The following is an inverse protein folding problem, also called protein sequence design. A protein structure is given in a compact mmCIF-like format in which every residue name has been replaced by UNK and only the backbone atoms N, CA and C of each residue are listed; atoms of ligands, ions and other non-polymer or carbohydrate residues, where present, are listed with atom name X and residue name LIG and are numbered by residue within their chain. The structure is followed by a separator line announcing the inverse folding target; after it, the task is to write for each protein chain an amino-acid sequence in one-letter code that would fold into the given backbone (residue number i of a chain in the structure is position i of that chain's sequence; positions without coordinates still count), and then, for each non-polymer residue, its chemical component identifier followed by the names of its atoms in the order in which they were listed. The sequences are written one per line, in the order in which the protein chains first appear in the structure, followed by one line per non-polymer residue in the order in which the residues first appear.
data_IF_964472338099
#
_entry.id   IF_964472338099
#
_cell.length_a   1.000
_cell.length_b   1.000
_cell.length_c   1.000
_cell.angle_alpha   90.00
_cell.angle_beta   90.00
_cell.angle_gamma   90.00
#
_symmetry.space_group_name_H-M   'P 1'
#
loop_
_entity.id
_entity.type
_entity.pdbx_description
1 polymer ?
#
# COMPACT_ATOMS: atom_id res chain seq x y z
N UNK A 1 -11.59 12.38 -9.00
CA UNK A 1 -10.62 11.52 -9.34
C UNK A 1 -11.07 10.02 -9.12
N UNK A 2 -9.70 9.28 -10.06
CA UNK A 2 -9.29 7.61 -9.97
C UNK A 2 -8.58 7.32 -9.05
N UNK A 3 -8.66 6.41 -8.16
CA UNK A 3 -8.03 5.81 -7.47
C UNK A 3 -7.66 4.61 -8.25
N UNK A 4 -6.50 3.62 -8.52
CA UNK A 4 -5.93 2.60 -8.75
C UNK A 4 -5.21 2.12 -7.44
N UNK A 5 -5.78 0.97 -6.95
CA UNK A 5 -5.25 0.12 -5.24
C UNK A 5 -4.42 -1.04 -6.17
N UNK A 6 -3.19 -1.49 -5.78
CA UNK A 6 -2.64 -2.32 -6.59
C UNK A 6 -1.87 -3.14 -5.04
N UNK A 7 -2.41 -4.34 -5.49
CA UNK A 7 -1.35 -5.09 -4.03
C UNK A 7 0.32 -5.64 -4.64
N UNK A 8 1.07 -5.51 -3.85
CA UNK A 8 1.97 -5.84 -4.33
C UNK A 8 2.02 -6.85 -4.90
N UNK A 9 3.55 -6.96 -5.62
CA UNK A 9 3.93 -8.33 -6.21
C UNK A 9 4.28 -9.19 -5.57
N UNK A 10 4.36 -10.87 -5.71
CA UNK A 10 4.49 -11.75 -4.92
C UNK A 10 5.74 -11.39 -3.97
N UNK A 11 5.58 -11.72 -2.77
CA UNK A 11 6.84 -11.36 -1.73
C UNK A 11 7.81 -12.82 -1.20
N UNK A 12 8.50 -12.32 -0.76
CA UNK A 12 9.97 -13.95 0.18
C UNK A 12 8.43 -14.30 1.44
N UNK A 13 7.39 -13.90 1.75
CA UNK A 13 6.92 -14.56 3.09
C UNK A 13 5.97 -14.79 2.49
N UNK A 14 5.39 -14.79 0.84
CA UNK A 14 4.02 -15.70 0.97
C UNK A 14 5.08 -17.08 0.16
N UNK A 15 6.05 -17.72 -0.08
CA UNK A 15 6.57 -18.89 -0.51
C UNK A 15 6.57 -19.73 0.69
N UNK A 16 6.26 -19.79 1.59
CA UNK A 16 6.50 -21.05 2.58
C UNK A 16 5.97 -20.46 3.93
N UNK A 17 4.62 -20.87 4.01
CA UNK A 17 3.56 -19.99 4.73
C UNK A 17 3.49 -21.81 5.54
N UNK A 18 3.52 -21.10 7.44
CA UNK A 18 3.18 -19.96 7.59
C UNK A 18 4.41 -19.65 8.16
N UNK A 19 5.40 -20.22 8.37
CA UNK A 19 7.04 -19.71 8.78
C UNK A 19 7.10 -18.58 8.16
N UNK A 20 7.27 -18.29 6.47
CA UNK A 20 7.39 -17.14 6.02
C UNK A 20 6.91 -15.93 6.28
N UNK A 21 6.11 -16.13 7.38
CA UNK A 21 5.61 -14.97 7.09
C UNK A 21 6.54 -14.18 8.67
N UNK A 22 7.33 -14.57 9.20
CA UNK A 22 8.32 -14.14 10.25
C UNK A 22 9.54 -13.25 9.95
N UNK A 23 9.71 -13.60 8.26
CA UNK A 23 10.56 -12.81 7.85
C UNK A 23 10.48 -11.65 7.72
N UNK A 24 11.39 -10.61 8.62
CA UNK A 24 11.55 -9.28 8.83
C UNK A 24 11.54 -8.36 7.11
N UNK A 25 11.07 -7.76 6.69
CA UNK A 25 11.05 -7.03 5.65
C UNK A 25 11.24 -7.42 4.48
N UNK A 26 10.30 -8.63 3.89
CA UNK A 26 10.69 -9.54 3.10
C UNK A 26 10.56 -8.35 1.50
N UNK A 27 11.38 -8.77 0.94
CA UNK A 27 11.54 -8.38 -0.39
C UNK A 27 10.53 -9.21 -1.65
N UNK A 28 9.99 -8.50 -2.72
CA UNK A 28 9.78 -9.34 -3.57
C UNK A 28 10.76 -10.52 -4.46
N UNK A 29 10.61 -11.39 -4.65
CA UNK A 29 10.34 -12.36 -5.42
C UNK A 29 10.50 -12.22 -7.01
N UNK A 30 11.64 -13.30 -7.60
CA UNK A 30 12.17 -12.62 -8.93
C UNK A 30 10.53 -12.43 -9.72
N UNK A 31 9.49 -13.82 -9.54
CA UNK A 31 8.11 -13.73 -10.39
C UNK A 31 7.58 -12.53 -9.58
N UNK A 32 7.71 -11.91 -8.64
CA UNK A 32 7.08 -10.28 -8.02
C UNK A 32 7.53 -9.77 -8.84
N UNK A 33 8.99 -9.28 -9.02
CA UNK A 33 9.34 -8.20 -10.08
C UNK A 33 8.96 -8.29 -11.63
N UNK A 34 8.66 -9.46 -11.72
CA UNK A 34 8.03 -9.54 -13.30
C UNK A 34 7.01 -9.38 -13.14
N UNK A 35 6.03 -9.77 -12.55
CA UNK A 35 5.07 -9.01 -12.29
C UNK A 35 4.47 -7.75 -11.87
N UNK A 36 5.05 -7.09 -11.35
CA UNK A 36 5.09 -5.63 -10.73
C UNK A 36 5.62 -4.50 -12.99
N UNK A 37 6.80 -5.36 -13.58
CA UNK A 37 7.30 -5.22 -14.69
C UNK A 37 5.95 -4.86 -15.34
N UNK A 38 5.50 -5.89 -15.34
CA UNK A 38 3.82 -6.30 -16.32
C UNK A 38 3.31 -5.15 -15.84
N UNK A 39 2.54 -5.02 -14.85
CA UNK A 39 1.65 -3.96 -14.83
C UNK A 39 1.94 -2.42 -15.17
N UNK A 40 3.50 -1.90 -15.38
CA UNK A 40 3.87 -0.65 -15.98
C UNK A 40 3.36 -0.70 -17.72
N UNK A 41 2.86 -1.56 -18.14
CA UNK A 41 2.37 -2.20 -19.48
C UNK A 41 1.15 -1.76 -19.78
N UNK A 42 0.23 -1.78 -18.40
CA UNK A 42 -1.32 -1.29 -17.66
C UNK A 42 -1.43 -0.29 -17.36
N UNK A 43 -0.68 0.45 -17.02
CA UNK A 43 -0.53 1.79 -16.72
C UNK A 43 0.47 2.78 -16.58
N UNK A 44 0.25 3.17 -18.00
CA UNK A 44 0.88 4.48 -18.47
C UNK A 44 1.06 4.98 -17.87
N UNK A 45 2.03 5.18 -16.33
CA UNK A 45 2.30 6.18 -15.45
C UNK A 45 2.97 7.23 -15.94
N UNK A 46 2.74 8.61 -16.06
CA UNK A 46 3.05 10.06 -16.29
C UNK A 46 3.56 10.88 -15.11
N UNK A 47 4.26 11.88 -15.49
CA UNK A 47 4.71 12.91 -14.31
C UNK A 47 3.32 13.47 -13.95
N UNK A 48 1.95 13.67 -13.96
CA UNK A 48 0.89 13.95 -13.62
C UNK A 48 0.38 13.12 -12.89
N UNK A 49 0.63 11.99 -12.68
CA UNK A 49 -0.12 10.71 -11.96
C UNK A 49 0.14 10.90 -10.46
N UNK A 50 0.10 10.70 -9.09
CA UNK A 50 0.67 10.03 -8.49
C UNK A 50 0.92 8.96 -7.47
N UNK A 51 1.95 8.27 -7.10
CA UNK A 51 1.98 7.09 -6.72
C UNK A 51 2.24 7.00 -4.91
N UNK A 52 1.00 6.37 -4.80
CA UNK A 52 1.34 6.31 -3.11
C UNK A 52 1.68 5.06 -2.58
N UNK A 53 2.54 4.85 -1.60
CA UNK A 53 3.08 3.67 -1.15
C UNK A 53 3.06 3.62 -0.03
N UNK A 54 2.85 1.97 0.84
CA UNK A 54 3.21 1.44 1.80
C UNK A 54 4.42 1.45 2.35
N UNK A 55 4.84 1.42 3.34
CA UNK A 55 6.18 2.25 4.11
C UNK A 55 6.70 0.38 4.25
N UNK A 56 6.55 -0.75 3.44
CA UNK A 56 7.32 -1.90 3.37
C UNK A 56 8.15 -2.31 2.09
N UNK A 57 9.19 -3.01 2.20
CA UNK A 57 9.88 -3.34 1.19
C UNK A 57 9.25 -3.41 -0.60
N UNK A 58 8.53 -4.40 -0.36
CA UNK A 58 7.74 -5.68 -1.04
C UNK A 58 6.92 -4.00 -1.58
N UNK A 59 6.51 -3.45 -1.10
CA UNK A 59 5.32 -2.78 -1.83
C UNK A 59 6.49 -1.42 -2.56
N UNK A 60 6.96 -1.11 -1.46
CA UNK A 60 7.81 0.41 -2.73
C UNK A 60 8.72 -0.02 -3.75
N UNK A 61 9.12 -1.97 -3.77
CA UNK A 61 10.07 -2.06 -5.01
C UNK A 61 8.87 -2.48 -5.86
N UNK A 62 7.81 -2.69 -5.65
CA UNK A 62 6.28 -3.00 -6.40
C UNK A 62 6.06 -1.42 -6.85
N UNK A 63 5.97 -0.45 -6.34
CA UNK A 63 6.14 0.74 -6.61
C UNK A 63 7.18 1.68 -7.66
N UNK A 64 8.08 0.94 -7.29
CA UNK A 64 9.43 1.77 -8.39
C UNK A 64 9.14 1.12 -9.55
N UNK A 65 8.97 -0.25 -9.50
CA UNK A 65 8.82 -0.96 -11.06
C UNK A 65 7.46 -0.53 -12.28
N UNK A 66 6.48 -0.27 -11.45
CA UNK A 66 5.17 0.19 -12.00
C UNK A 66 5.91 1.91 -12.41
N UNK A 67 6.37 2.56 -11.22
CA UNK A 67 6.20 3.84 -12.09
C UNK A 67 7.78 4.49 -12.70
N UNK A 68 8.43 3.29 -12.97
CA UNK A 68 9.32 3.41 -13.73
C UNK A 68 10.48 4.79 -14.03
N UNK A 69 10.48 5.41 -14.88
CA UNK A 69 11.13 6.62 -15.17
C UNK A 69 10.14 7.52 -15.20
N UNK A 70 8.71 7.61 -14.86
CA UNK A 70 7.60 8.71 -15.37
C UNK A 70 7.65 10.07 -14.58
N UNK A 71 9.08 10.27 -14.14
CA UNK A 71 8.75 11.19 -13.58
C UNK A 71 8.18 11.62 -12.25
N UNK A 72 6.84 10.65 -11.93
CA UNK A 72 5.60 10.97 -11.24
C UNK A 72 6.06 11.21 -10.08
N UNK A 73 5.13 11.89 -9.30
CA UNK A 73 5.81 12.04 -7.88
C UNK A 73 5.36 10.94 -7.06
N UNK A 74 5.96 10.32 -5.69
CA UNK A 74 5.89 9.69 -5.11
C UNK A 74 6.31 9.57 -3.69
N UNK A 75 5.20 9.26 -3.34
CA UNK A 75 5.17 9.19 -1.30
C UNK A 75 4.52 7.95 -0.52
N UNK A 76 5.46 8.05 0.15
CA UNK A 76 5.45 6.58 1.20
C UNK A 76 4.12 7.52 2.14
N UNK A 77 3.40 6.36 2.64
CA UNK A 77 2.37 7.07 3.47
C UNK A 77 1.98 5.74 4.39
N UNK A 78 1.62 6.05 5.81
CA UNK A 78 1.98 5.18 6.58
C UNK A 78 0.21 4.38 6.59
N UNK A 79 -0.76 5.35 6.25
CA UNK A 79 -1.98 4.99 6.12
C UNK A 79 -2.47 4.23 4.73
N UNK A 80 -1.56 3.85 4.10
CA UNK A 80 -1.36 2.40 3.40
C UNK A 80 -0.81 1.31 3.76
N UNK A 81 0.02 1.08 5.01
CA UNK A 81 0.45 0.44 6.01
C UNK A 81 -0.10 -1.31 5.66
N UNK A 82 0.37 -2.50 5.54
CA UNK A 82 -0.32 -3.75 6.07
C UNK A 82 -1.29 -3.79 7.14
N UNK A 83 -2.73 -3.84 6.81
CA UNK A 83 -3.66 -3.95 7.28
C UNK A 83 -4.17 -5.29 7.76
N UNK A 84 -4.62 -5.87 8.60
CA UNK A 84 -4.91 -7.29 8.91
C UNK A 84 -6.16 -7.53 8.80
N UNK A 85 -7.15 -8.59 7.72
CA UNK A 85 -8.43 -8.73 7.69
C UNK A 85 -8.79 -10.01 7.86
N UNK A 86 -9.95 -10.27 8.53
CA UNK A 86 -10.48 -9.32 9.01
C UNK A 86 -9.95 -9.09 11.02
N UNK A 87 -10.51 -8.04 10.85
CA UNK A 87 -9.24 -7.36 12.48
C UNK A 87 -9.88 -8.59 13.42
N UNK A 88 -9.38 -8.96 14.36
CA UNK A 88 -9.10 -9.66 15.58
C UNK A 88 -8.68 -9.04 16.75
N UNK A 89 -9.38 -9.51 18.04
CA UNK A 89 -8.72 -8.13 19.37
C UNK A 89 -7.79 -9.27 19.60
N UNK A 90 -6.78 -9.05 20.21
CA UNK A 90 -5.52 -9.50 20.63
C UNK A 90 -4.31 -10.06 19.52
N UNK A 91 -5.07 -9.47 18.44
CA UNK A 91 -3.54 -9.84 17.20
C UNK A 91 -2.09 -8.83 17.35
N UNK A 92 -1.58 -9.15 16.70
CA UNK A 92 -0.35 -8.51 16.46
C UNK A 92 0.34 -8.47 15.12
N UNK A 93 1.09 -7.19 14.81
CA UNK A 93 1.30 -6.79 13.89
C UNK A 93 2.47 -8.50 13.56
N UNK A 94 2.74 -8.88 12.62
CA UNK A 94 3.70 -9.95 12.38
C UNK A 94 4.91 -9.28 11.46
N UNK A 95 6.23 -9.58 11.34
CA UNK A 95 7.37 -9.27 11.77
C UNK A 95 7.34 -9.14 10.05
N UNK A 96 6.72 -9.54 9.03
CA UNK A 96 6.51 -9.43 7.53
C UNK A 96 5.58 -8.11 6.94
N UNK A 97 5.04 -7.99 7.94
CA UNK A 97 4.11 -6.64 7.88
C UNK A 97 4.53 -5.29 8.87
N UNK A 98 6.10 -5.72 9.45
CA UNK A 98 6.62 -4.38 10.06
C UNK A 98 6.89 -3.30 9.18
N UNK A 99 6.72 -1.81 9.22
CA UNK A 99 6.86 -1.23 8.47
C UNK A 99 8.40 -0.67 8.17
N UNK A 100 9.25 -0.21 7.21
CA UNK A 100 10.63 -0.21 7.18
C UNK A 100 10.61 1.28 8.01
N UNK A 101 11.83 1.27 8.61
CA UNK A 101 12.21 2.51 9.34
C UNK A 101 12.17 4.03 8.29
N UNK A 102 12.60 5.01 8.77
CA UNK A 102 12.33 6.21 7.90
C UNK A 102 13.62 6.70 7.29
N UNK A 103 14.69 5.94 8.15
CA UNK A 103 16.16 6.26 7.83
C UNK A 103 16.38 5.04 6.37
N UNK A 104 16.10 4.08 6.62
CA UNK A 104 15.98 2.82 5.67
C UNK A 104 15.31 3.46 4.17
N UNK A 105 14.25 3.57 4.49
CA UNK A 105 13.24 4.30 3.41
C UNK A 105 14.24 5.74 2.62
N UNK A 106 14.69 6.42 3.24
CA UNK A 106 15.51 7.28 2.64
C UNK A 106 16.90 7.17 1.93
N UNK A 107 17.18 5.92 2.56
CA UNK A 107 18.25 5.75 2.03
C UNK A 107 18.06 4.92 0.67
N UNK A 108 17.67 3.63 0.92
CA UNK A 108 17.41 2.28 -0.01
C UNK A 108 16.40 3.13 -1.49
N UNK A 109 15.25 4.30 -1.13
CA UNK A 109 14.03 4.26 -1.91
C UNK A 109 14.24 5.79 -1.79
N UNK A 110 15.44 6.38 -2.15
CA UNK A 110 15.75 8.05 -2.15
C UNK A 110 14.53 9.05 -3.20
N UNK A 111 14.08 8.15 -3.95
CA UNK A 111 13.16 8.91 -4.93
C UNK A 111 11.86 8.81 -4.34
N UNK A 112 11.51 8.64 -3.65
CA UNK A 112 10.19 8.67 -2.60
C UNK A 112 10.31 9.38 -1.54
N UNK A 113 9.14 10.61 -1.61
CA UNK A 113 9.03 11.71 -0.72
C UNK A 113 8.50 10.43 0.20
N UNK A 114 8.72 10.90 1.61
CA UNK A 114 8.12 10.36 3.58
C UNK A 114 6.89 11.98 3.21
N UNK A 115 5.83 10.87 3.52
CA UNK A 115 4.20 12.04 4.34
C UNK A 115 5.36 12.49 5.57
N UNK A 116 5.01 13.96 5.57
CA UNK A 116 5.41 15.01 6.95
C UNK A 116 4.40 15.21 7.63
N UNK A 117 4.13 15.21 8.73
CA UNK A 117 2.86 15.81 9.51
C UNK A 117 1.99 14.81 10.12
N UNK A 118 2.65 13.45 10.42
CA UNK A 118 2.04 12.03 10.47
C UNK A 118 2.49 11.78 11.87
N UNK A 119 1.34 11.39 12.82
CA UNK A 119 2.01 11.40 14.22
C UNK A 119 2.94 10.37 14.56
N UNK A 120 4.62 10.61 15.34
CA UNK A 120 5.18 9.29 15.21
C UNK A 120 4.85 8.19 15.52
N UNK A 121 3.68 8.13 16.35
CA UNK A 121 3.34 6.04 16.45
C UNK A 121 2.68 6.14 15.19
N UNK A 122 1.66 6.37 14.40
CA UNK A 122 1.66 5.88 13.22
C UNK A 122 2.69 5.86 12.17
N UNK A 123 3.60 5.92 12.25
CA UNK A 123 5.12 5.93 11.79
C UNK A 123 5.77 4.09 12.18
N UNK A 124 5.85 4.26 14.02
CA UNK A 124 5.91 3.07 14.50
C UNK A 124 4.63 1.98 14.07
N UNK A 125 3.66 2.44 14.53
CA UNK A 125 1.98 1.05 14.97
C UNK A 125 2.09 0.83 13.62
N UNK A 126 1.63 1.48 12.72
CA UNK A 126 0.32 1.66 10.93
C UNK A 126 -0.51 1.46 11.99
N UNK A 127 -1.49 1.19 11.06
CA UNK A 127 -2.65 0.55 10.70
C UNK A 127 -3.26 -1.04 10.98
N UNK A 128 -2.05 -1.41 11.39
CA UNK A 128 -2.03 -3.35 10.95
C UNK A 128 -3.13 -3.94 11.99
N UNK A 129 -3.08 -3.77 13.11
CA UNK A 129 -4.27 -4.03 14.07
C UNK A 129 -5.04 -2.90 14.68
N UNK A 130 -5.06 -2.03 14.36
CA UNK A 130 -6.29 -0.54 14.24
C UNK A 130 -7.45 -0.91 14.22
N UNK A 131 -8.48 -0.86 15.32
CA UNK A 131 -9.86 -1.00 15.20
C UNK A 131 -10.53 -0.57 13.78
N UNK A 132 -11.58 -1.06 13.61
CA UNK A 132 -12.37 -0.97 12.11
C UNK A 132 -12.84 0.97 12.17
N UNK A 133 -13.44 1.07 13.61
CA UNK A 133 -14.05 2.68 14.16
C UNK A 133 -13.09 3.53 13.94
N UNK A 134 -11.52 3.66 14.58
CA UNK A 134 -10.57 4.39 14.18
C UNK A 134 -10.10 4.50 13.31
N UNK A 135 -9.92 3.28 12.20
CA UNK A 135 -9.53 3.01 10.93
C UNK A 135 -10.12 4.02 9.76
N UNK A 136 -11.15 3.90 10.16
CA UNK A 136 -12.43 4.97 9.31
C UNK A 136 -12.35 6.32 9.42
N UNK A 137 -11.89 7.04 10.39
CA UNK A 137 -11.47 8.22 10.70
C UNK A 137 -10.35 8.31 9.77
N UNK A 138 -9.22 8.09 10.22
CA UNK A 138 -7.93 8.09 9.32
C UNK A 138 -8.15 7.52 8.02
N UNK A 139 -9.04 6.60 7.47
CA UNK A 139 -9.47 6.68 5.54
C UNK A 139 -9.85 7.70 5.39
N UNK A 140 -10.68 8.68 5.90
CA UNK A 140 -11.12 9.93 5.68
C UNK A 140 -10.14 11.05 5.50
N UNK A 141 -9.00 11.02 6.16
CA UNK A 141 -7.77 11.62 6.36
C UNK A 141 -6.89 11.77 5.25
N UNK A 142 -7.06 10.18 4.79
CA UNK A 142 -6.46 9.70 3.81
C UNK A 142 -6.91 9.86 1.89
N UNK A 143 -7.81 9.81 2.39
CA UNK A 143 -8.64 9.87 1.04
C UNK A 143 -8.84 11.26 0.95
N UNK A 144 -9.00 12.52 1.99
CA UNK A 144 -9.12 14.21 1.83
C UNK A 144 -7.49 14.41 1.28
N UNK A 145 -7.07 14.13 2.32
CA UNK A 145 -5.21 14.42 1.61
C UNK A 145 -4.89 14.39 0.06
N UNK A 146 -5.43 12.84 -0.30
CA UNK A 146 -4.97 12.39 -1.86
C UNK A 146 -6.16 13.80 -2.83
N UNK A 147 -6.88 13.35 -2.75
CA UNK A 147 -7.43 14.44 -3.09
C UNK A 147 -7.34 15.97 -3.30
N UNK A 148 -6.70 16.60 -2.07
CA UNK A 148 -5.78 18.02 -2.07
C UNK A 148 -4.55 17.37 -2.81
N UNK A 149 -4.26 16.84 -3.30
CA UNK A 149 -2.96 16.29 -4.32
C UNK A 149 -3.30 17.14 -5.25
N UNK A 150 -4.29 17.16 -6.44
CA UNK A 150 -4.84 17.41 -7.57
C UNK A 150 -4.61 16.48 -8.31
N UNK A 151 -4.15 15.50 -8.29
CA UNK A 151 -3.76 14.34 -8.89
C UNK A 151 -4.97 13.77 -9.72
N UNK A 152 -5.24 13.73 -10.91
CA UNK A 152 -6.71 12.87 -12.10
C UNK A 152 -6.23 11.57 -11.64
N UNK A 153 -4.88 10.93 -11.61
CA UNK A 153 -4.80 9.76 -11.49
C UNK A 153 -3.92 9.37 -10.22
N UNK A 154 -4.37 8.84 -9.10
CA UNK A 154 -3.68 8.13 -8.19
C UNK A 154 -3.46 6.63 -8.00
N UNK A 155 -2.32 6.21 -8.06
CA UNK A 155 -1.87 4.74 -7.79
C UNK A 155 -1.55 4.39 -6.60
N UNK A 156 -2.26 3.94 -5.77
CA UNK A 156 -1.83 3.05 -4.36
C UNK A 156 -1.42 1.89 -4.08
N UNK A 157 -0.26 1.81 -3.83
CA UNK A 157 0.15 0.18 -3.66
C UNK A 157 0.35 -0.27 -2.59
N UNK A 158 -0.07 -1.27 -2.14
CA UNK A 158 -0.57 -1.73 -0.63
C UNK A 158 -0.92 -3.57 -0.83
N UNK A 159 -1.63 -3.68 0.74
CA UNK A 159 -2.36 -5.20 0.48
C UNK A 159 -3.37 -5.32 0.59
N UNK A 160 -3.35 -6.65 0.81
CA UNK A 160 -4.89 -6.72 0.39
C UNK A 160 -5.75 -6.54 1.96
N UNK A 161 -5.88 -6.22 2.95
CA UNK A 161 -6.47 -5.97 3.73
C UNK A 161 -6.93 -4.63 3.99
N UNK A 162 -5.78 -3.95 3.58
CA UNK A 162 -5.54 -2.25 3.60
C UNK A 162 -5.99 -1.98 2.02
N UNK A 163 -6.36 -2.41 1.00
CA UNK A 163 -6.94 -2.42 -0.14
C UNK A 163 -8.54 -2.34 0.01
N UNK A 164 -8.70 -4.07 0.36
CA UNK A 164 -10.15 -4.61 1.12
C UNK A 164 -10.91 -3.35 2.04
N UNK A 165 -10.55 -2.65 3.16
CA UNK A 165 -10.63 -1.56 4.00
C UNK A 165 -11.10 -0.33 3.09
N UNK A 166 -10.10 0.40 2.31
CA UNK A 166 -10.70 1.08 1.81
C UNK A 166 -11.66 1.23 0.35
N UNK A 167 -11.20 -0.06 0.00
CA UNK A 167 -12.80 -0.70 -0.87
C UNK A 167 -14.12 -0.27 0.04
N UNK A 168 -14.13 -0.86 0.84
CA UNK A 168 -15.81 -1.20 1.83
C UNK A 168 -15.77 0.59 2.13
N UNK A 169 -15.20 1.26 2.37
CA UNK A 169 -15.43 2.51 2.69
C UNK A 169 -15.76 3.38 1.92
N UNK A 170 -15.24 3.18 0.31
CA UNK A 170 -15.70 3.89 -1.19
C UNK A 170 -17.30 3.46 -1.49
N UNK A 171 -17.40 2.18 -1.39
CA UNK A 171 -18.28 1.58 -2.04
C UNK A 171 -19.55 1.27 -0.56
N UNK A 172 -19.18 1.76 0.53
CA UNK A 172 -20.42 1.28 1.41
C UNK A 172 -20.24 -0.20 1.41
N UNK A 173 -19.92 -0.92 0.79
CA UNK A 173 -20.26 -2.88 0.94
C UNK A 173 -19.06 -3.28 2.04
N UNK A 174 -19.75 -4.59 2.62
CA UNK A 174 -18.84 -5.07 3.37
C UNK A 174 -18.05 -6.01 2.15
N UNK A 175 -16.84 -6.28 2.68
CA UNK A 175 -16.08 -7.22 1.51
C UNK A 175 -15.78 -8.69 2.44
N UNK A 176 -15.19 -9.31 1.79
CA UNK A 176 -14.44 -10.79 2.58
C UNK A 176 -13.16 -10.85 1.88
N UNK A 177 -12.49 -12.01 2.66
CA UNK A 177 -11.35 -12.58 1.56
C UNK A 177 -11.65 -13.42 0.57
N UNK A 178 -12.56 -13.61 -0.04
CA UNK A 178 -12.79 -14.17 -0.96
C UNK A 178 -13.07 -12.84 -2.32
N UNK A 179 -12.87 -11.73 -1.68
CA UNK A 179 -12.74 -10.44 -2.55
C UNK A 179 -11.03 -9.90 -2.88
N UNK A 180 -10.22 -10.64 -2.07
CA UNK A 180 -8.90 -9.90 -2.33
C UNK A 180 -8.17 -10.05 -3.55
N UNK A 181 -7.26 -9.32 -3.59
CA UNK A 181 -6.60 -9.33 -4.81
C UNK A 181 -5.34 -10.77 -5.16
N UNK A 182 -5.39 -10.90 -5.99
CA UNK A 182 -4.03 -11.67 -6.29
C UNK A 182 -2.44 -10.92 -6.36
N UNK A 183 -1.24 -11.73 -6.48
CA UNK A 183 -0.29 -10.92 -5.96
C UNK A 183 -0.36 -9.36 -7.50
N UNK A 184 0.29 -8.37 -7.31
CA UNK A 184 0.43 -6.95 -8.56
C UNK A 184 -1.20 -7.23 -8.87
N UNK A 185 -2.37 -7.78 -8.25
CA UNK A 185 -3.84 -7.42 -9.07
C UNK A 185 -4.35 -6.43 -8.12
N UNK A 186 -5.05 -5.34 -8.69
CA UNK A 186 -5.66 -4.39 -9.06
C UNK A 186 -6.93 -4.76 -9.07
N UNK A 187 -7.63 -3.12 -8.42
CA UNK A 187 -8.91 -2.54 -8.84
C UNK A 187 -8.73 -1.16 -9.29
N UNK A 188 -10.07 -0.61 -9.57
CA UNK A 188 -10.35 1.28 -9.95
C UNK A 188 -11.31 1.51 -9.00
N UNK A 189 -11.09 2.41 -8.21
CA UNK A 189 -12.28 3.67 -7.46
C UNK A 189 -12.37 4.72 -7.77
N UNK A 190 -13.45 5.37 -7.71
CA UNK A 190 -13.84 7.17 -7.94
C UNK A 190 -13.78 7.48 -6.21
N UNK A 191 -13.30 8.79 -6.74
CA UNK A 191 -13.48 9.00 -5.00
C UNK A 191 -13.18 10.87 -5.73
N UNK A 192 -13.91 11.84 -5.14
CA UNK A 192 -14.64 13.23 -5.06
C UNK A 192 -14.95 13.59 -6.66
N UNK A 193 -15.77 14.34 -6.45
CA UNK A 193 -16.45 15.26 -7.86
C UNK A 193 -15.72 15.80 -8.25
#
# INVERSE_FOLDING_TARGET
MEITFIRHGQGEHTLSLPGSLQLEDPSLTEAGKEQARSLSTVFPVTKDDLVVVSPVRRTLQTASLIAGESGCRRVVHPLVSPRMFPQKPGAVTLPCDRMLDLKTIRNEFPDFEVKFGMDPDMWASGINVMPHDEFSEWADIFLRWIEDQGAHHVYVVSHDGTITAYRERLRRETLSRADFLNDAGWTREQFGQ
#
